data_IF_320057366107
#
_entry.id   IF_320057366107
#
_cell.length_a   1.000
_cell.length_b   1.000
_cell.length_c   1.000
_cell.angle_alpha   90.00
_cell.angle_beta   90.00
_cell.angle_gamma   90.00
#
_symmetry.space_group_name_H-M   'P 1'
#
loop_
_entity.id
_entity.type
_entity.pdbx_description
1 polymer ?
#
# COMPACT_ATOMS: atom_id res chain seq x y z
N UNK A 1 15.71 -10.71 29.35
CA UNK A 1 14.77 -9.50 28.65
C UNK A 1 13.81 -11.37 28.21
N UNK A 2 12.16 -10.70 28.47
CA UNK A 2 11.35 -11.97 28.24
C UNK A 2 10.95 -11.88 26.68
N UNK A 3 11.49 -12.82 26.07
CA UNK A 3 10.49 -12.96 24.53
C UNK A 3 8.83 -13.42 24.55
N UNK A 4 7.87 -12.15 24.90
CA UNK A 4 6.76 -12.06 25.18
C UNK A 4 6.32 -13.18 23.55
N UNK A 5 6.28 -14.19 24.04
CA UNK A 5 4.88 -15.17 23.66
C UNK A 5 4.27 -14.86 22.76
N UNK A 6 4.53 -14.25 21.57
CA UNK A 6 3.23 -14.45 20.97
C UNK A 6 2.38 -15.89 21.03
N UNK A 7 1.08 -15.51 21.16
CA UNK A 7 0.13 -16.85 21.30
C UNK A 7 -0.23 -17.37 19.76
N UNK A 8 -0.51 -18.66 19.51
CA UNK A 8 -0.15 -18.81 18.07
C UNK A 8 -1.99 -18.56 17.41
N UNK A 9 -2.97 -18.43 18.41
CA UNK A 9 -4.24 -17.46 17.74
C UNK A 9 -3.65 -16.36 16.68
N UNK A 10 -2.66 -15.45 17.35
CA UNK A 10 -2.33 -14.49 16.88
C UNK A 10 -1.38 -14.47 15.83
N UNK A 11 -1.74 -15.74 15.66
CA UNK A 11 -0.37 -15.99 14.24
C UNK A 11 -1.49 -15.96 12.84
N UNK A 12 -2.26 -15.56 13.09
CA UNK A 12 -3.44 -15.60 11.88
C UNK A 12 -3.95 -13.91 11.26
N UNK A 13 -3.98 -14.12 10.12
CA UNK A 13 -4.49 -12.58 9.11
C UNK A 13 -6.31 -12.84 9.90
N UNK A 14 -6.60 -11.56 10.13
CA UNK A 14 -7.85 -10.69 10.50
C UNK A 14 -8.97 -11.46 9.35
N UNK A 15 -8.19 -11.03 8.23
CA UNK A 15 -9.23 -10.76 7.32
C UNK A 15 -9.36 -12.67 6.14
N UNK A 16 -8.17 -12.81 6.24
CA UNK A 16 -8.36 -14.30 5.29
C UNK A 16 -7.89 -15.73 5.68
N UNK A 17 -7.50 -15.39 7.60
CA UNK A 17 -7.90 -16.37 7.97
C UNK A 17 -6.66 -17.38 7.75
N UNK A 18 -5.28 -16.77 6.93
CA UNK A 18 -4.20 -17.54 6.74
C UNK A 18 -3.05 -17.13 7.75
N UNK A 19 -2.17 -18.26 8.37
CA UNK A 19 -1.20 -17.93 9.26
C UNK A 19 -0.47 -16.31 8.37
N UNK A 20 0.24 -15.90 9.39
CA UNK A 20 0.93 -14.40 9.45
C UNK A 20 2.30 -14.86 9.62
N UNK A 21 3.45 -14.11 9.46
CA UNK A 21 4.62 -14.12 9.75
C UNK A 21 4.73 -13.30 11.06
N UNK A 22 5.46 -13.11 11.90
CA UNK A 22 5.87 -12.36 12.94
C UNK A 22 6.43 -10.96 12.40
N UNK A 23 6.01 -9.85 13.33
CA UNK A 23 6.20 -8.82 13.13
C UNK A 23 5.07 -8.02 11.74
N UNK A 24 4.11 -8.85 11.25
CA UNK A 24 2.78 -8.51 10.50
C UNK A 24 2.28 -7.21 10.84
N UNK A 25 1.66 -6.59 10.49
CA UNK A 25 0.99 -5.32 9.99
C UNK A 25 -0.35 -5.29 11.28
N UNK A 26 -0.74 -4.84 12.36
CA UNK A 26 -1.61 -5.02 13.53
C UNK A 26 -2.92 -4.02 13.31
N UNK A 27 -3.54 -4.13 12.96
CA UNK A 27 -4.87 -3.04 12.73
C UNK A 27 -5.64 -3.26 13.99
N UNK A 28 -6.56 -2.44 14.23
CA UNK A 28 -7.49 -2.82 15.02
C UNK A 28 -8.70 -3.92 14.88
N UNK A 29 -8.47 -4.44 13.75
CA UNK A 29 -9.07 -5.70 13.17
C UNK A 29 -8.24 -6.98 13.43
N UNK A 30 -6.77 -6.68 14.21
CA UNK A 30 -5.98 -7.99 14.19
C UNK A 30 -4.52 -7.69 13.40
N UNK A 31 -4.42 -8.88 13.48
CA UNK A 31 -2.58 -9.02 12.52
C UNK A 31 -3.28 -9.29 11.02
N UNK A 32 -2.85 -8.37 10.34
CA UNK A 32 -2.75 -8.63 8.28
C UNK A 32 -1.84 -9.17 7.90
N UNK A 33 -2.14 -10.42 6.96
CA UNK A 33 -0.72 -10.86 6.46
C UNK A 33 -0.20 -9.46 5.16
N UNK A 34 0.62 -9.92 4.91
CA UNK A 34 1.55 -8.53 3.68
C UNK A 34 -0.13 -8.88 2.08
N UNK A 35 -0.47 -10.00 1.79
CA UNK A 35 -0.94 -9.78 1.00
C UNK A 35 -2.64 -9.29 1.41
N UNK A 36 -3.33 -9.33 2.59
CA UNK A 36 -4.45 -8.66 3.03
C UNK A 36 -4.16 -6.90 3.45
N UNK A 37 -2.92 -7.25 4.03
CA UNK A 37 -2.32 -5.27 4.08
C UNK A 37 -2.24 -4.80 2.27
N UNK A 38 -1.54 -5.37 1.45
CA UNK A 38 -1.27 -4.75 0.22
C UNK A 38 -2.69 -4.20 -0.30
N UNK A 39 -3.63 -5.23 -0.30
CA UNK A 39 -4.81 -4.99 -1.34
C UNK A 39 -5.82 -4.71 -0.26
N UNK A 40 -5.79 -4.21 1.11
CA UNK A 40 -6.20 -2.85 1.48
C UNK A 40 -5.58 -1.54 1.25
N UNK A 41 -4.10 -1.47 0.98
CA UNK A 41 -4.12 -0.22 0.83
C UNK A 41 -4.01 0.27 -0.97
N UNK A 42 -4.71 -0.74 -1.50
CA UNK A 42 -4.86 -0.71 -2.89
C UNK A 42 -6.49 -0.22 -3.16
N UNK A 43 -7.56 -0.45 -2.05
CA UNK A 43 -8.85 -0.16 -2.15
C UNK A 43 -9.05 1.74 -2.02
N UNK A 44 -9.69 1.79 -3.00
CA UNK A 44 -9.90 3.12 -2.55
C UNK A 44 -11.73 3.35 -3.01
N UNK A 45 -12.19 4.16 -2.16
CA UNK A 45 -13.91 4.46 -2.61
C UNK A 45 -14.22 5.73 -1.74
N UNK A 46 -15.88 5.77 -1.42
CA UNK A 46 -16.47 6.70 -0.32
C UNK A 46 -16.37 6.12 0.83
N UNK A 47 -15.78 6.65 1.66
CA UNK A 47 -15.63 6.51 3.19
C UNK A 47 -17.01 6.41 3.87
N UNK A 48 -17.62 5.05 4.18
CA UNK A 48 -18.95 4.88 4.89
C UNK A 48 -18.78 5.98 6.40
N UNK A 49 -17.89 6.40 6.95
CA UNK A 49 -17.75 7.35 8.09
C UNK A 49 -17.83 8.60 7.55
N UNK A 50 -16.93 9.15 6.66
CA UNK A 50 -16.97 10.64 6.49
C UNK A 50 -17.83 11.02 4.95
N UNK A 51 -17.82 10.13 3.96
CA UNK A 51 -18.04 10.38 3.34
C UNK A 51 -17.52 11.09 1.76
N UNK A 52 -15.90 10.59 2.27
CA UNK A 52 -15.00 11.09 1.31
C UNK A 52 -14.30 10.25 0.08
N UNK A 53 -14.50 10.24 -0.51
CA UNK A 53 -13.99 9.33 -2.13
C UNK A 53 -12.39 9.62 -2.02
N UNK A 54 -11.67 8.04 -1.22
CA UNK A 54 -9.87 7.99 -1.10
C UNK A 54 -9.60 7.10 -0.40
N UNK A 55 -8.71 6.57 -0.16
CA UNK A 55 -8.19 5.31 0.29
C UNK A 55 -9.02 4.55 1.76
N UNK A 56 -9.85 3.73 1.30
CA UNK A 56 -10.53 3.05 2.36
C UNK A 56 -10.21 1.30 2.95
N UNK A 57 -8.51 1.70 3.44
CA UNK A 57 -8.34 0.61 3.64
C UNK A 57 -9.13 -0.40 5.29
N UNK A 58 -10.03 0.40 6.18
CA UNK A 58 -10.43 -0.21 6.91
C UNK A 58 -11.72 -0.70 6.89
N UNK A 59 -12.28 -1.46 7.09
CA UNK A 59 -13.42 -2.25 7.62
C UNK A 59 -14.66 -1.69 8.66
N UNK A 60 -15.79 -1.50 8.19
CA UNK A 60 -16.60 -1.43 9.19
C UNK A 60 -17.55 -2.21 9.68
N UNK A 61 -18.36 -2.30 10.83
CA UNK A 61 -18.75 -3.27 11.65
C UNK A 61 -20.09 -3.77 10.77
N UNK A 62 -20.64 -2.94 9.62
CA UNK A 62 -21.73 -3.18 8.96
C UNK A 62 -21.37 -3.91 7.69
N UNK A 63 -19.82 -4.18 7.33
CA UNK A 63 -19.56 -4.31 5.83
C UNK A 63 -18.98 -3.38 4.76
N UNK A 64 -19.24 -2.31 5.28
CA UNK A 64 -18.89 -0.78 4.71
C UNK A 64 -17.03 -0.96 4.62
N UNK A 65 -16.45 0.28 3.78
CA UNK A 65 -14.55 0.80 3.81
C UNK A 65 -15.17 1.92 4.64
N UNK A 66 -13.89 1.97 5.45
CA UNK A 66 -13.63 3.45 6.10
C UNK A 66 -11.93 3.86 5.40
N UNK A 67 -11.75 4.56 5.52
CA UNK A 67 -10.59 5.79 5.57
C UNK A 67 -9.94 5.17 6.83
N UNK A 68 -8.32 5.29 7.07
CA UNK A 68 -7.88 5.62 7.62
C UNK A 68 -7.99 6.03 8.83
N UNK A 69 -8.98 7.21 9.00
CA UNK A 69 -9.02 7.59 10.16
C UNK A 69 -9.85 7.96 10.74
N UNK A 70 -11.19 7.96 10.02
CA UNK A 70 -12.26 6.96 10.60
C UNK A 70 -11.98 5.35 11.25
N UNK A 71 -11.68 4.28 10.58
CA UNK A 71 -11.16 3.63 11.13
C UNK A 71 -9.85 3.60 12.22
N UNK A 72 -9.72 4.41 12.92
CA UNK A 72 -9.15 4.31 14.27
C UNK A 72 -7.50 4.33 13.97
N UNK A 73 -7.61 5.11 12.99
CA UNK A 73 -5.70 5.54 12.56
C UNK A 73 -4.98 4.65 12.03
N UNK A 74 -5.07 3.91 10.97
CA UNK A 74 -4.27 3.14 10.83
C UNK A 74 -3.39 2.89 10.21
N UNK A 75 -2.86 4.60 10.11
CA UNK A 75 -1.38 5.25 9.78
C UNK A 75 -1.76 6.36 8.68
N UNK A 76 -0.59 7.30 8.53
CA UNK A 76 -0.48 7.81 7.36
C UNK A 76 0.28 7.18 6.07
N UNK A 77 -0.59 7.01 5.02
CA UNK A 77 -0.33 6.26 3.74
C UNK A 77 0.24 7.29 3.02
N UNK A 78 -0.62 9.13 2.75
CA UNK A 78 0.18 10.30 2.01
C UNK A 78 1.69 10.10 1.87
N UNK A 79 1.71 10.29 0.47
CA UNK A 79 3.07 10.10 -0.43
C UNK A 79 3.42 11.50 -0.57
N UNK A 80 4.56 11.38 0.07
CA UNK A 80 5.28 13.55 0.21
C UNK A 80 5.94 13.57 -0.58
N UNK A 81 5.76 12.91 -1.75
CA UNK A 81 6.29 13.65 -3.27
C UNK A 81 5.17 13.94 -4.06
N UNK A 82 4.14 13.13 -4.08
CA UNK A 82 2.77 13.61 -4.94
C UNK A 82 1.44 13.58 -4.13
N UNK A 83 1.15 13.59 -2.96
CA UNK A 83 0.05 14.22 -2.54
C UNK A 83 -0.79 12.77 -1.98
N UNK A 84 -0.81 11.40 -2.82
CA UNK A 84 -1.96 10.10 -3.11
C UNK A 84 -1.65 9.90 -2.05
N UNK A 85 -2.66 9.31 -1.18
CA UNK A 85 -2.52 8.10 -0.82
C UNK A 85 -2.37 6.57 -1.15
N UNK A 86 -1.35 6.12 -0.67
CA UNK A 86 -0.95 4.89 -1.29
C UNK A 86 -0.11 3.89 -0.37
N UNK A 87 0.26 2.97 -0.59
CA UNK A 87 1.28 1.99 0.20
C UNK A 87 1.97 2.84 -0.01
N UNK A 88 3.27 3.19 1.14
CA UNK A 88 4.84 3.39 1.27
C UNK A 88 5.29 2.42 0.72
N UNK A 89 6.59 2.20 -0.43
CA UNK A 89 7.32 1.57 -0.64
C UNK A 89 8.93 1.77 0.23
N UNK A 90 9.10 3.32 0.58
CA UNK A 90 10.03 4.05 1.79
C UNK A 90 9.61 4.78 2.17
N UNK A 91 10.00 5.18 3.35
CA UNK A 91 9.85 6.62 3.54
C UNK A 91 9.46 7.43 3.39
N UNK A 92 7.97 7.80 3.51
CA UNK A 92 7.30 8.76 2.77
C UNK A 92 6.99 9.02 1.41
N UNK A 93 7.56 8.01 0.29
CA UNK A 93 7.18 7.72 -0.99
C UNK A 93 6.63 6.68 -1.53
N UNK A 94 5.25 6.55 -1.95
CA UNK A 94 4.97 5.42 -2.37
C UNK A 94 5.33 4.77 -3.71
N UNK A 95 5.87 3.51 -4.20
CA UNK A 95 6.01 2.87 -5.38
C UNK A 95 5.66 3.19 -6.46
N UNK A 96 5.04 4.25 -6.90
CA UNK A 96 4.57 4.49 -7.92
C UNK A 96 5.55 5.86 -8.19
N UNK A 97 5.61 6.83 -7.26
CA UNK A 97 7.38 7.76 -7.30
C UNK A 97 8.46 7.39 -7.49
N UNK A 98 8.55 5.87 -6.53
CA UNK A 98 10.10 5.33 -6.78
C UNK A 98 10.13 4.53 -7.80
N UNK A 99 9.08 3.75 -8.97
CA UNK A 99 9.35 3.42 -10.12
C UNK A 99 9.57 4.79 -11.19
N UNK A 100 9.04 5.51 -10.52
CA UNK A 100 8.71 6.98 -11.71
C UNK A 100 10.68 7.53 -11.45
N UNK A 101 10.98 7.65 -10.75
CA UNK A 101 12.16 7.85 -10.07
C UNK A 101 13.22 7.11 -10.97
N UNK A 102 13.37 5.44 -10.74
CA UNK A 102 14.06 4.49 -11.29
C UNK A 102 14.18 4.76 -12.59
N UNK A 103 13.22 4.66 -13.41
CA UNK A 103 12.62 4.92 -15.31
C UNK A 103 13.15 6.08 -15.54
N UNK A 104 13.21 7.49 -14.72
CA UNK A 104 13.86 8.31 -15.50
C UNK A 104 15.82 8.10 -15.70
N UNK A 105 16.35 7.17 -14.45
CA UNK A 105 17.48 7.11 -14.15
C UNK A 105 18.09 6.35 -15.66
N UNK A 106 17.33 5.13 -15.74
CA UNK A 106 17.56 3.88 -16.81
C UNK A 106 17.48 4.51 -17.84
N UNK A 107 16.28 5.39 -18.08
CA UNK A 107 16.02 5.75 -19.53
C UNK A 107 17.08 6.73 -19.97
N UNK A 108 17.68 7.37 -19.26
CA UNK A 108 18.38 8.46 -18.69
C UNK A 108 19.25 8.79 -20.37
N UNK A 109 19.01 9.92 -20.96
CA UNK A 109 20.28 10.24 -22.33
C UNK A 109 21.33 10.85 -22.07
N UNK A 110 21.92 11.23 -20.68
CA UNK A 110 23.10 11.37 -20.53
C UNK A 110 22.79 13.06 -19.71
N UNK A 111 21.66 13.22 -20.13
CA UNK A 111 21.46 14.76 -20.14
C UNK A 111 20.40 15.17 -18.44
N UNK A 112 20.18 13.83 -18.10
CA UNK A 112 19.14 14.02 -17.08
C UNK A 112 17.72 14.15 -17.10
N UNK A 113 17.38 14.13 -18.79
CA UNK A 113 16.09 13.82 -19.14
C UNK A 113 16.08 12.16 -19.83
N UNK A 114 14.62 11.97 -20.06
CA UNK A 114 14.52 10.72 -20.93
C UNK A 114 14.71 10.76 -22.44
N UNK A 115 15.47 9.65 -22.56
CA UNK A 115 15.75 9.62 -24.42
C UNK A 115 14.33 9.56 -25.34
N UNK A 116 14.38 10.54 -25.76
CA UNK A 116 13.12 10.43 -26.62
C UNK A 116 12.43 9.33 -27.38
N UNK A 117 13.11 8.29 -27.79
CA UNK A 117 12.73 7.44 -28.45
C UNK A 117 12.15 6.06 -27.37
N UNK A 118 12.20 6.73 -26.21
CA UNK A 118 12.21 5.67 -25.10
C UNK A 118 10.88 6.11 -24.30
N UNK A 119 10.45 7.32 -24.26
CA UNK A 119 8.98 7.56 -23.78
C UNK A 119 8.14 7.65 -24.19
N UNK A 120 7.64 6.65 -25.18
CA UNK A 120 6.53 5.76 -25.35
C UNK A 120 6.28 4.49 -24.01
N UNK A 121 7.30 4.07 -24.20
CA UNK A 121 8.09 3.12 -22.71
C UNK A 121 7.58 3.29 -21.12
N UNK A 122 8.41 4.51 -21.73
CA UNK A 122 8.06 5.48 -19.93
C UNK A 122 7.12 5.71 -19.54
N UNK A 123 6.01 6.11 -20.56
CA UNK A 123 4.67 6.41 -20.01
C UNK A 123 4.15 4.89 -19.88
N UNK A 124 4.01 4.25 -20.72
CA UNK A 124 3.63 2.92 -20.31
C UNK A 124 3.64 2.13 -19.26
N UNK A 125 4.39 2.53 -18.57
CA UNK A 125 5.69 1.61 -17.32
C UNK A 125 5.25 2.39 -16.11
N UNK A 126 5.22 3.75 -16.21
CA UNK A 126 4.39 4.68 -15.32
C UNK A 126 2.99 4.55 -14.94
N UNK A 127 2.27 3.58 -15.98
CA UNK A 127 1.01 3.55 -15.48
C UNK A 127 0.51 2.07 -15.50
N UNK A 128 1.82 1.62 -15.11
CA UNK A 128 1.11 0.57 -14.09
C UNK A 128 0.40 0.26 -12.86
N UNK A 129 -0.34 -0.38 -12.60
CA UNK A 129 -1.00 0.21 -10.78
C UNK A 129 -0.13 -0.77 -9.87
N UNK A 130 0.61 -1.92 -10.44
CA UNK A 130 0.87 -2.67 -9.28
C UNK A 130 2.61 -3.34 -9.83
N UNK A 131 3.53 -2.17 -9.59
CA UNK A 131 4.76 -2.62 -9.99
C UNK A 131 5.59 -3.45 -9.01
N UNK A 132 5.47 -3.68 -8.34
CA UNK A 132 5.97 -4.40 -7.02
C UNK A 132 5.03 -6.10 -6.47
N UNK A 133 3.84 -6.13 -6.92
CA UNK A 133 2.78 -6.88 -6.82
C UNK A 133 3.20 -8.22 -7.15
N UNK A 134 4.08 -9.25 -5.60
CA UNK A 134 4.33 -10.66 -5.90
C UNK A 134 2.89 -11.38 -6.07
N UNK A 135 2.81 -11.87 -6.95
CA UNK A 135 1.47 -12.39 -8.05
C UNK A 135 0.75 -12.60 -6.31
N UNK A 136 -0.78 -13.16 -6.23
CA UNK A 136 -1.75 -14.27 -5.89
C UNK A 136 -2.86 -14.28 -6.96
N UNK A 137 -2.79 -14.69 -7.62
CA UNK A 137 -3.76 -15.33 -8.19
C UNK A 137 -4.30 -16.53 -7.40
#
# INVERSE_FOLDING_TARGET
>A
MSRTRVRAEDLFCARCHRAVRLGAAHWPEGYLCAGCFTRALETYGTCTGCGVERLTPGLAPDGGTLCTDCAGGLGDFTCERCGREARRYRRGVCGQCVLTERLRELLDDGTGSVRTELLPLFEALRQIRRPWGGGSA
#
